data_IF_087107065782
#
_entry.id   IF_087107065782
#
_cell.length_a   1.000
_cell.length_b   1.000
_cell.length_c   1.000
_cell.angle_alpha   90.00
_cell.angle_beta   90.00
_cell.angle_gamma   90.00
#
_symmetry.space_group_name_H-M   'P 1'
#
loop_
_entity.id
_entity.type
_entity.pdbx_description
1 polymer ?
#
# COMPACT_ATOMS: atom_id res chain seq x y z
N UNK A 1 -11.19 7.04 1.92
CA UNK A 1 -9.97 6.48 1.18
C UNK A 1 -10.45 5.83 0.60
N UNK A 2 -9.71 5.98 -0.97
CA UNK A 2 -10.54 5.28 -2.51
C UNK A 2 -9.14 4.42 -3.04
N UNK A 3 -9.09 3.59 -3.77
CA UNK A 3 -7.77 3.28 -4.59
C UNK A 3 -8.03 2.79 -6.14
N UNK A 4 -7.76 3.30 -6.97
CA UNK A 4 -7.50 3.45 -8.16
C UNK A 4 -6.67 2.16 -8.68
N UNK A 5 -7.30 0.69 -9.53
CA UNK A 5 -6.22 0.03 -9.53
C UNK A 5 -6.17 -0.26 -11.12
N UNK A 6 -4.73 -0.39 -11.64
CA UNK A 6 -4.57 -0.65 -12.55
C UNK A 6 -4.29 -2.01 -13.27
N UNK A 7 -3.91 -2.66 -14.42
CA UNK A 7 -3.59 -3.88 -14.59
C UNK A 7 -2.89 -4.95 -13.86
N UNK A 8 -3.52 -6.06 -13.65
CA UNK A 8 -3.30 -7.02 -12.59
C UNK A 8 -2.57 -8.54 -13.70
N UNK A 9 -1.26 -8.53 -12.99
CA UNK A 9 -0.58 -10.09 -13.54
C UNK A 9 -0.27 -10.56 -12.32
N UNK A 10 -1.13 -11.93 -13.07
CA UNK A 10 -1.71 -13.46 -12.05
C UNK A 10 -1.13 -14.40 -12.18
N UNK A 11 -0.22 -14.89 -11.76
CA UNK A 11 0.68 -16.41 -11.16
C UNK A 11 -0.67 -17.17 -11.06
N UNK A 12 -0.71 -18.33 -11.56
CA UNK A 12 -1.87 -19.21 -10.72
C UNK A 12 -1.17 -21.01 -11.22
N UNK A 13 -1.40 -21.46 -9.76
CA UNK A 13 -1.23 -22.88 -9.92
C UNK A 13 -1.98 -23.49 -9.00
N UNK A 14 -2.64 -24.86 -9.50
CA UNK A 14 -3.92 -25.18 -9.50
C UNK A 14 -5.28 -24.35 -8.67
N UNK A 15 -5.33 -24.64 -7.48
CA UNK A 15 -6.38 -23.32 -6.85
C UNK A 15 -5.90 -22.42 -6.26
N UNK A 16 -4.40 -22.14 -6.52
CA UNK A 16 -3.77 -20.72 -5.53
C UNK A 16 -3.29 -20.01 -6.85
N UNK A 17 -3.27 -18.64 -6.61
CA UNK A 17 -3.17 -17.36 -7.23
C UNK A 17 -2.05 -16.23 -6.32
N UNK A 18 -0.92 -16.04 -7.13
CA UNK A 18 -0.46 -14.34 -6.87
C UNK A 18 -0.86 -13.38 -7.38
N UNK A 19 -1.56 -12.53 -7.23
CA UNK A 19 -2.31 -11.33 -7.95
C UNK A 19 -1.38 -10.22 -7.78
N UNK A 20 -0.82 -9.69 -8.56
CA UNK A 20 -0.37 -8.07 -8.61
C UNK A 20 -0.66 -6.93 -9.20
N UNK A 21 -1.11 -6.15 -8.49
CA UNK A 21 -2.51 -5.13 -9.26
C UNK A 21 -1.81 -3.67 -8.84
N UNK A 22 -1.12 -2.80 -9.89
CA UNK A 22 -0.89 -1.62 -9.49
C UNK A 22 -1.90 -0.57 -9.10
N UNK A 23 -1.48 0.18 -8.19
CA UNK A 23 -2.77 0.95 -7.80
C UNK A 23 -2.40 1.89 -7.24
N UNK A 24 -3.22 3.07 -7.04
CA UNK A 24 -3.14 4.66 -6.21
C UNK A 24 -3.82 4.62 -4.62
N UNK A 25 -3.67 4.72 -4.07
CA UNK A 25 -4.55 5.21 -2.52
C UNK A 25 -4.75 6.57 -2.92
N UNK A 26 -5.79 7.55 -2.93
CA UNK A 26 -6.34 8.67 -2.43
C UNK A 26 -6.83 8.52 -1.26
N UNK A 27 -5.98 9.92 -0.53
CA UNK A 27 -6.84 10.20 0.82
C UNK A 27 -6.87 12.08 0.79
N UNK A 28 -8.66 12.25 1.34
CA UNK A 28 -8.48 13.30 1.14
C UNK A 28 -8.65 13.70 3.12
N UNK A 29 -7.91 14.70 3.68
CA UNK A 29 -8.12 14.52 4.88
C UNK A 29 -7.60 16.30 5.12
N UNK A 30 -7.29 16.39 6.37
CA UNK A 30 -7.12 17.77 7.26
C UNK A 30 -5.72 18.16 7.67
N UNK A 31 -4.70 18.44 7.51
CA UNK A 31 -3.59 18.92 8.76
C UNK A 31 -4.21 20.10 9.04
N UNK A 32 -4.59 20.33 10.51
CA UNK A 32 -4.65 21.68 11.19
C UNK A 32 -6.06 21.77 9.84
N UNK A 33 -6.33 23.50 9.78
CA UNK A 33 -7.47 23.82 8.73
C UNK A 33 -6.62 23.92 7.41
N UNK A 34 -6.13 23.33 6.93
CA UNK A 34 -5.86 23.10 5.59
C UNK A 34 -6.36 21.68 4.97
N UNK A 35 -7.15 21.46 4.49
CA UNK A 35 -7.68 20.38 3.29
C UNK A 35 -6.61 19.77 2.86
N UNK A 36 -6.18 18.97 2.31
CA UNK A 36 -4.99 17.91 1.76
C UNK A 36 -5.42 16.88 1.10
N UNK A 37 -4.97 16.78 -0.02
CA UNK A 37 -4.97 15.36 -0.64
C UNK A 37 -3.75 14.80 -1.09
N UNK A 38 -3.61 13.33 -0.24
CA UNK A 38 -2.51 12.46 -0.34
C UNK A 38 -2.42 11.27 -1.60
N UNK A 39 -1.89 11.18 -2.19
CA UNK A 39 -1.63 10.19 -3.55
C UNK A 39 -0.30 9.50 -3.41
N UNK A 40 -0.64 8.06 -3.24
CA UNK A 40 -0.14 7.01 -3.11
C UNK A 40 0.17 6.06 -3.91
N UNK A 41 1.18 6.00 -4.50
CA UNK A 41 1.62 4.76 -5.55
C UNK A 41 1.72 3.56 -4.70
N UNK A 42 1.04 2.07 -5.05
CA UNK A 42 1.71 1.08 -5.30
C UNK A 42 1.24 -0.15 -5.55
N UNK A 43 1.20 -1.55 -4.95
CA UNK A 43 1.05 -2.58 -5.42
C UNK A 43 0.58 -3.57 -4.37
N UNK A 44 -0.96 -3.46 -4.94
CA UNK A 44 -1.34 -4.69 -4.40
C UNK A 44 -0.70 -6.64 -4.61
N UNK A 45 -0.24 -6.94 -3.77
CA UNK A 45 1.04 -7.92 -3.78
C UNK A 45 0.01 -9.00 -2.79
N UNK A 46 -1.34 -9.71 -4.13
CA UNK A 46 -2.77 -10.59 -3.27
C UNK A 46 -1.87 -12.26 -3.15
N UNK A 47 -2.33 -12.86 -2.13
CA UNK A 47 -2.68 -14.41 -2.36
C UNK A 47 -4.04 -14.95 -2.35
N UNK A 48 -4.34 -14.93 -3.56
CA UNK A 48 -5.91 -15.40 -3.57
C UNK A 48 -6.05 -17.15 -3.82
N UNK A 49 -6.88 -17.65 -3.48
CA UNK A 49 -6.88 -18.88 -3.51
C UNK A 49 -8.41 -19.65 -3.93
N UNK A 50 -9.29 -20.55 -4.68
CA UNK A 50 -10.39 -20.92 -4.69
C UNK A 50 -10.43 -22.06 -3.92
N UNK A 51 -12.06 -22.09 -3.21
CA UNK A 51 -12.38 -22.61 -1.84
C UNK A 51 -13.66 -22.80 -2.54
N UNK A 52 -14.16 -23.92 -3.06
CA UNK A 52 -15.66 -24.69 -3.15
C UNK A 52 -16.17 -24.00 -4.53
N UNK A 53 -14.84 -23.71 -5.66
CA UNK A 53 -14.99 -23.58 -6.48
C UNK A 53 -15.07 -21.94 -7.04
N UNK A 54 -14.90 -20.86 -5.65
CA UNK A 54 -15.00 -19.27 -5.56
C UNK A 54 -13.53 -19.07 -5.35
N UNK A 55 -13.04 -18.13 -6.02
CA UNK A 55 -11.58 -17.21 -5.82
C UNK A 55 -12.36 -16.57 -4.49
N UNK A 56 -10.96 -16.35 -3.84
CA UNK A 56 -11.09 -15.34 -2.95
C UNK A 56 -9.78 -15.11 -2.10
N UNK A 57 -9.69 -13.37 -2.16
CA UNK A 57 -8.72 -13.14 -1.57
C UNK A 57 -7.71 -13.85 0.23
N UNK A 58 -6.97 -14.77 -0.09
CA UNK A 58 -6.19 -15.27 1.28
C UNK A 58 -5.69 -14.68 1.89
N UNK A 59 -4.96 -13.19 1.24
CA UNK A 59 -4.29 -12.27 2.15
C UNK A 59 -4.10 -10.93 1.14
N UNK A 60 -3.84 -9.99 1.74
CA UNK A 60 -3.63 -8.86 1.12
C UNK A 60 -2.70 -8.33 1.80
N UNK A 61 -1.43 -7.89 0.55
CA UNK A 61 -0.22 -6.98 0.90
C UNK A 61 -0.09 -5.79 0.16
N UNK A 62 0.71 -4.83 0.68
CA UNK A 62 1.11 -3.63 -0.28
C UNK A 62 2.36 -3.29 -0.32
N UNK A 63 2.77 -3.38 -1.41
CA UNK A 63 4.08 -2.56 -1.64
C UNK A 63 4.31 -1.33 -2.21
N UNK A 64 4.54 -0.31 -1.36
CA UNK A 64 4.49 0.76 -0.85
C UNK A 64 5.72 1.49 -2.01
N UNK A 65 5.54 2.24 -3.17
CA UNK A 65 6.88 2.78 -3.85
C UNK A 65 6.89 4.61 -4.00
N UNK A 66 6.08 5.03 -4.11
CA UNK A 66 6.06 6.44 -3.92
C UNK A 66 4.60 7.34 -3.45
N UNK A 67 4.55 8.29 -2.21
CA UNK A 67 3.37 9.29 -2.39
C UNK A 67 3.70 10.98 -2.60
N UNK A 68 2.79 11.52 -2.42
CA UNK A 68 3.00 12.99 -2.47
C UNK A 68 1.47 13.45 -1.54
N UNK A 69 1.74 14.82 -0.91
CA UNK A 69 1.06 15.24 -0.27
C UNK A 69 0.68 16.84 -0.68
N UNK A 70 -0.35 17.23 -1.15
CA UNK A 70 -0.82 18.76 -1.52
C UNK A 70 -1.93 19.20 -0.79
N UNK A 71 -2.29 20.92 -0.68
CA UNK A 71 -3.61 21.21 -0.45
C UNK A 71 -4.57 21.23 -1.48
N UNK A 72 -5.51 21.02 -0.77
CA UNK A 72 -6.83 20.84 -2.16
C UNK A 72 -7.29 22.47 -2.86
N UNK A 73 -6.56 23.96 -2.28
CA UNK A 73 -7.26 24.70 -2.90
C UNK A 73 -5.49 25.24 -3.37
N UNK A 74 -5.39 25.31 -4.47
CA UNK A 74 -4.21 25.81 -4.71
C UNK A 74 -3.96 27.68 -4.07
N UNK A 75 -2.34 27.59 -3.41
CA UNK A 75 -1.91 28.63 -2.96
C UNK A 75 -2.18 28.58 -1.16
N UNK A 76 -2.72 28.23 -0.65
CA UNK A 76 -3.22 27.40 0.54
C UNK A 76 -1.82 27.37 1.12
N UNK A 77 -0.78 27.60 2.30
CA UNK A 77 0.06 27.30 2.94
C UNK A 77 -0.25 25.67 3.45
N UNK A 78 1.06 25.05 3.09
CA UNK A 78 1.31 23.41 3.70
C UNK A 78 2.28 23.14 4.32
N UNK A 79 2.12 23.57 5.77
CA UNK A 79 3.47 23.32 6.48
C UNK A 79 3.72 22.10 7.21
N UNK A 80 4.45 21.56 6.52
CA UNK A 80 5.04 20.02 7.18
C UNK A 80 6.31 19.69 7.87
N UNK A 81 6.12 19.21 9.07
CA UNK A 81 7.35 18.88 10.40
C UNK A 81 8.21 18.25 9.24
N UNK A 82 9.20 18.13 8.64
CA UNK A 82 10.20 17.40 8.20
C UNK A 82 10.46 16.77 9.52
N UNK A 83 10.72 17.37 10.54
CA UNK A 83 11.30 15.58 11.82
C UNK A 83 10.14 14.39 11.79
N UNK A 84 9.27 15.02 11.81
CA UNK A 84 7.48 13.93 11.47
C UNK A 84 7.78 13.09 10.27
N UNK A 85 7.94 14.30 9.34
CA UNK A 85 8.22 12.83 8.08
C UNK A 85 9.22 11.89 7.88
N UNK A 86 10.24 12.65 8.46
CA UNK A 86 11.94 11.38 8.09
C UNK A 86 11.21 10.23 9.25
N UNK A 87 10.31 10.24 9.85
CA UNK A 87 10.13 8.59 10.90
C UNK A 87 9.41 8.00 10.15
N UNK A 88 9.01 8.39 9.12
CA UNK A 88 8.27 6.96 8.05
C UNK A 88 9.25 6.55 6.62
N UNK A 89 9.16 5.87 6.26
CA UNK A 89 9.85 5.33 4.67
C UNK A 89 9.23 6.47 3.73
N UNK A 90 10.25 6.93 2.81
CA UNK A 90 9.70 7.77 1.40
C UNK A 90 8.38 7.34 0.37
N UNK A 91 8.33 6.09 1.15
CA UNK A 91 7.29 5.42 -0.11
C UNK A 91 5.98 5.55 0.32
N UNK A 92 5.72 6.03 1.03
CA UNK A 92 4.48 6.04 1.93
C UNK A 92 4.61 7.21 2.83
N UNK A 93 5.66 7.80 2.88
CA UNK A 93 5.65 9.14 4.03
C UNK A 93 4.65 9.97 4.30
N UNK A 94 3.69 10.46 3.42
CA UNK A 94 3.10 11.97 3.32
C UNK A 94 1.60 10.61 3.90
N UNK A 95 1.20 9.60 3.49
CA UNK A 95 0.14 8.71 3.76
C UNK A 95 0.35 8.83 5.18
N UNK A 96 1.94 8.19 5.41
CA UNK A 96 1.90 7.87 7.08
C UNK A 96 1.71 8.65 8.04
N UNK A 97 2.15 9.97 7.23
CA UNK A 97 2.07 11.27 7.96
C UNK A 97 0.86 11.74 8.82
N UNK A 98 0.00 11.77 7.56
CA UNK A 98 -1.14 12.26 7.82
C UNK A 98 -2.21 11.21 8.71
N UNK A 99 -1.89 10.09 8.62
CA UNK A 99 -2.67 9.08 9.72
C UNK A 99 -1.94 9.07 11.08
N UNK A 100 -0.72 9.13 10.81
CA UNK A 100 -0.34 9.60 12.32
C UNK A 100 -0.53 11.21 13.26
N UNK A 101 -0.63 12.11 12.17
CA UNK A 101 -1.44 13.29 12.62
C UNK A 101 -2.39 13.37 12.72
N UNK A 102 -3.34 12.07 12.81
CA UNK A 102 -5.10 11.99 12.69
C UNK A 102 -4.97 11.06 14.08
N UNK A 103 -3.61 10.66 14.61
CA UNK A 103 -3.89 9.90 15.85
C UNK A 103 -4.15 8.43 15.48
N UNK A 104 -3.48 7.75 14.08
CA UNK A 104 -3.18 6.94 13.67
C UNK A 104 -1.61 6.49 14.16
N UNK A 105 -1.75 4.82 14.16
CA UNK A 105 -0.69 4.39 14.49
C UNK A 105 -0.42 3.61 12.94
N UNK A 106 0.70 4.05 12.65
CA UNK A 106 1.47 3.50 11.08
C UNK A 106 2.65 2.94 11.93
N UNK A 107 2.81 1.26 11.10
CA UNK A 107 3.83 0.52 11.30
C UNK A 107 4.93 0.91 10.29
N UNK A 108 5.97 1.73 10.51
CA UNK A 108 7.42 1.90 9.61
C UNK A 108 7.90 0.55 9.26
N UNK A 109 7.69 -0.55 9.14
CA UNK A 109 8.47 -1.99 8.50
C UNK A 109 7.27 -1.98 7.49
N UNK A 110 6.39 -1.49 6.98
CA UNK A 110 5.60 -1.93 5.92
C UNK A 110 6.56 -1.89 4.40
N UNK A 111 6.13 -3.31 3.54
CA UNK A 111 7.33 -3.31 2.41
C UNK A 111 6.92 -2.12 1.50
N UNK A 112 8.74 -1.88 1.35
CA UNK A 112 8.42 -0.64 0.14
C UNK A 112 9.47 -1.30 -1.15
N UNK A 113 9.28 -0.83 -2.23
CA UNK A 113 9.83 -0.99 -3.05
C UNK A 113 11.57 -1.16 -3.11
N UNK A 114 11.76 -2.36 -3.63
CA UNK A 114 13.44 -2.44 -3.27
C UNK A 114 13.72 -3.19 -1.61
N UNK A 115 12.72 -2.84 -0.63
CA UNK A 115 12.49 -3.05 0.70
C UNK A 115 13.20 -4.77 0.95
N UNK A 116 13.98 -5.23 2.04
CA UNK A 116 13.72 -6.29 2.34
C UNK A 116 12.52 -7.03 2.58
N UNK A 117 11.72 -6.45 3.45
CA UNK A 117 10.20 -6.77 3.65
C UNK A 117 9.46 -7.06 2.56
N UNK A 118 9.48 -6.41 0.96
CA UNK A 118 9.23 -6.49 -0.18
C UNK A 118 9.39 -7.81 -0.68
N UNK A 119 11.40 -8.12 -0.64
CA UNK A 119 11.40 -9.50 -0.98
C UNK A 119 11.45 -10.65 -0.37
N UNK A 120 11.22 -10.88 1.26
CA UNK A 120 10.63 -11.28 2.27
C UNK A 120 9.29 -11.76 1.74
N UNK A 121 8.52 -10.72 1.69
CA UNK A 121 7.28 -11.43 0.98
C UNK A 121 6.89 -11.65 -0.37
N UNK A 122 7.31 -11.46 -1.29
CA UNK A 122 7.49 -12.39 -2.35
C UNK A 122 7.96 -13.83 -2.35
N UNK A 123 9.01 -14.14 -1.48
CA UNK A 123 9.50 -15.36 -1.15
C UNK A 123 8.63 -16.06 -0.37
N UNK A 124 7.86 -15.81 0.70
CA UNK A 124 7.06 -16.49 1.01
C UNK A 124 5.56 -16.48 0.19
N UNK A 125 4.92 -15.72 -0.98
CA UNK A 125 4.09 -15.90 -1.23
C UNK A 125 4.21 -16.50 -2.73
N UNK A 126 6.04 -17.06 -3.05
CA UNK A 126 6.33 -18.09 -3.98
C UNK A 126 5.99 -19.00 -3.13
N UNK A 127 6.60 -19.89 -1.93
CA UNK A 127 6.55 -20.58 -1.23
C UNK A 127 5.16 -21.32 -1.35
N UNK A 128 4.50 -20.32 -0.81
CA UNK A 128 2.66 -20.94 -0.42
C UNK A 128 2.27 -21.09 -1.77
N UNK A 129 2.48 -20.31 -2.74
CA UNK A 129 2.15 -20.71 -3.98
C UNK A 129 2.29 -21.64 -4.72
N UNK A 130 3.35 -22.49 -4.29
CA UNK A 130 4.03 -24.04 -4.67
C UNK A 130 3.69 -25.08 -4.14
N UNK A 131 3.24 -24.62 -2.37
CA UNK A 131 2.82 -25.57 -1.43
C UNK A 131 1.57 -26.64 -1.80
N UNK A 132 1.71 -27.53 -1.56
CA UNK A 132 0.30 -28.50 -1.32
C UNK A 132 -0.82 -27.75 -1.17
N UNK A 133 -1.83 -28.01 -2.01
CA UNK A 133 -3.19 -27.51 -1.17
C UNK A 133 -3.78 -28.59 -0.47
N UNK A 134 -3.89 -27.92 0.95
CA UNK A 134 -4.70 -29.09 1.94
C UNK A 134 -5.88 -29.81 1.47
#
# INVERSE_FOLDING_TARGET
VHAYLNGTVVEVIGTKAIAQTRMAILVRGKLNDVAVDVHCIGQFFDRVEQRDGQWRIAKRNVIYDKDSITAVNPGEPLELSEERLLRFPQAYRHLAYLQSFNGGNVNPALPTSGSEASQQLRLEAQQWLRSPTP
#
